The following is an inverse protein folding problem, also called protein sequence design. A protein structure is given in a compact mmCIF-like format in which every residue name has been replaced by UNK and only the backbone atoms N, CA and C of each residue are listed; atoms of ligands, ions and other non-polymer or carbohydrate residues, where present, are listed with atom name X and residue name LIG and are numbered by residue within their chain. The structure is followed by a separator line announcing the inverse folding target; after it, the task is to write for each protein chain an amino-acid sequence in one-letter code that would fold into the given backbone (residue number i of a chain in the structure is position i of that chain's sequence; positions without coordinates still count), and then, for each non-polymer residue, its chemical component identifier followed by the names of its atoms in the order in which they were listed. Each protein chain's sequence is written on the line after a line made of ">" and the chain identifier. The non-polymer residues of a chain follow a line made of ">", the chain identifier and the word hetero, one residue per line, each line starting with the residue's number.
data_IF_592527039676
#
_entry.id   IF_592527039676
#
_cell.length_a   1.000
_cell.length_b   1.000
_cell.length_c   1.000
_cell.angle_alpha   90.00
_cell.angle_beta   90.00
_cell.angle_gamma   90.00
#
_symmetry.space_group_name_H-M   'P 1'
#
loop_
_entity.id
_entity.type
_entity.pdbx_description
1 polymer ?
#
# COMPACT_ATOMS: atom_id res chain seq x y z
N UNK A 1 -1.54 28.80 -20.79
CA UNK A 1 -2.00 28.24 -18.99
C UNK A 1 -2.00 26.50 -20.00
N UNK A 2 -1.21 26.03 -19.71
CA UNK A 2 -0.75 24.18 -20.81
C UNK A 2 -2.53 23.48 -19.20
N UNK A 3 -3.18 23.25 -20.03
CA UNK A 3 -4.10 21.97 -19.71
C UNK A 3 -3.14 21.24 -20.18
N UNK A 4 -2.71 20.39 -19.02
CA UNK A 4 -2.04 19.13 -19.10
C UNK A 4 -3.52 17.72 -19.12
N UNK A 5 -3.23 17.10 -20.17
CA UNK A 5 -4.56 16.01 -20.29
C UNK A 5 -4.38 14.92 -19.07
N UNK A 6 -5.73 15.36 -18.18
CA UNK A 6 -5.70 15.15 -16.82
C UNK A 6 -6.16 13.48 -17.09
N UNK A 7 -5.13 13.11 -16.30
CA UNK A 7 -4.74 11.40 -16.34
C UNK A 7 -6.12 10.68 -16.49
N UNK A 8 -5.96 9.91 -17.51
CA UNK A 8 -7.61 9.11 -17.97
C UNK A 8 -7.46 8.06 -16.41
N UNK A 9 -6.39 7.61 -16.03
CA UNK A 9 -6.74 6.70 -14.95
C UNK A 9 -7.25 7.27 -13.98
N UNK A 10 -6.50 9.01 -13.64
CA UNK A 10 -7.04 9.88 -12.91
C UNK A 10 -8.77 10.19 -12.77
N UNK A 11 -9.38 10.15 -13.89
CA UNK A 11 -10.43 10.37 -13.85
C UNK A 11 -11.58 8.67 -14.09
N UNK A 12 -10.75 8.13 -14.23
CA UNK A 12 -11.37 6.80 -14.09
C UNK A 12 -11.41 6.29 -12.62
N UNK A 13 -10.57 6.96 -11.74
CA UNK A 13 -10.20 6.13 -10.03
C UNK A 13 -11.55 7.68 -9.34
N UNK A 14 -11.41 8.74 -9.96
CA UNK A 14 -12.53 9.61 -9.37
C UNK A 14 -14.18 9.23 -9.84
N UNK A 15 -14.03 8.61 -10.90
CA UNK A 15 -15.33 8.32 -10.82
C UNK A 15 -15.61 6.79 -10.45
N UNK A 16 -14.92 5.87 -9.99
CA UNK A 16 -15.38 4.93 -9.03
C UNK A 16 -15.61 5.64 -7.57
N UNK A 17 -15.40 6.52 -7.08
CA UNK A 17 -15.25 6.91 -6.03
C UNK A 17 -16.62 7.45 -6.07
N UNK A 18 -16.43 8.21 -7.11
CA UNK A 18 -18.01 9.22 -6.59
C UNK A 18 -18.93 8.09 -7.47
N UNK A 19 -18.93 6.99 -7.45
CA UNK A 19 -19.85 5.86 -8.12
C UNK A 19 -20.32 5.00 -6.42
N UNK A 20 -18.97 4.78 -5.74
CA UNK A 20 -19.51 4.24 -4.34
C UNK A 20 -20.25 5.40 -3.52
N UNK A 21 -19.36 6.70 -3.40
CA UNK A 21 -20.32 7.29 -2.61
C UNK A 21 -21.79 7.56 -2.93
N UNK A 22 -22.10 7.56 -4.05
CA UNK A 22 -23.54 7.73 -4.88
C UNK A 22 -24.35 6.64 -4.36
N UNK A 23 -23.88 5.10 -4.14
CA UNK A 23 -24.04 3.74 -3.64
C UNK A 23 -24.21 4.58 -2.19
N UNK A 24 -23.63 4.75 -1.47
CA UNK A 24 -23.54 4.63 0.01
C UNK A 24 -24.65 5.22 0.13
N UNK A 25 -25.19 6.63 -0.08
CA UNK A 25 -26.14 7.83 -0.23
C UNK A 25 -27.59 7.51 -0.79
N UNK A 26 -27.44 6.65 -1.60
CA UNK A 26 -28.95 5.65 -2.19
C UNK A 26 -29.27 4.83 -0.75
N UNK A 27 -28.07 3.73 -0.85
CA UNK A 27 -28.51 3.01 0.61
C UNK A 27 -28.81 3.62 1.85
N UNK A 28 -28.27 5.00 2.47
CA UNK A 28 -29.00 5.72 3.62
C UNK A 28 -30.22 6.19 2.94
N UNK A 29 -30.69 6.74 2.25
CA UNK A 29 -31.88 7.12 1.49
C UNK A 29 -32.55 5.79 1.84
N UNK A 30 -32.47 4.65 0.94
CA UNK A 30 -33.45 3.23 1.08
C UNK A 30 -33.58 3.32 2.82
N UNK A 31 -32.90 3.28 4.18
CA UNK A 31 -32.66 3.27 5.40
C UNK A 31 -33.35 4.10 6.03
N UNK A 32 -33.10 5.12 5.34
CA UNK A 32 -34.18 6.48 6.04
C UNK A 32 -35.19 6.59 5.69
N UNK A 33 -36.35 5.94 4.13
CA UNK A 33 -37.20 5.93 3.98
C UNK A 33 -37.71 4.18 4.62
N UNK A 34 -37.64 3.45 4.68
CA UNK A 34 -37.70 2.42 5.41
C UNK A 34 -38.24 2.46 7.11
N UNK A 35 -36.89 3.24 7.79
CA UNK A 35 -36.88 3.85 8.81
C UNK A 35 -38.46 4.61 9.20
N UNK A 36 -38.69 5.37 8.53
CA UNK A 36 -39.49 6.77 8.25
C UNK A 36 -41.41 5.82 7.94
N UNK A 37 -41.45 4.84 7.62
CA UNK A 37 -42.13 3.91 7.54
C UNK A 37 -43.04 3.29 8.58
N UNK A 38 -41.43 2.79 9.08
CA UNK A 38 -41.64 2.11 10.56
C UNK A 38 -41.87 2.42 11.44
N UNK A 39 -41.30 3.13 11.75
CA UNK A 39 -41.29 4.21 13.27
C UNK A 39 -41.64 5.56 12.98
N UNK A 40 -42.14 5.94 12.03
CA UNK A 40 -42.78 7.72 11.73
C UNK A 40 -41.34 8.71 11.62
N UNK A 41 -41.79 9.74 11.19
CA UNK A 41 -40.85 10.38 10.81
C UNK A 41 -40.35 11.36 12.33
N UNK A 42 -39.20 11.63 12.04
CA UNK A 42 -37.82 12.37 13.82
C UNK A 42 -38.62 13.94 13.91
N UNK A 43 -38.93 13.79 15.42
CA UNK A 43 -39.87 14.80 15.89
C UNK A 43 -38.33 16.30 15.25
N UNK A 44 -39.12 17.04 15.10
CA UNK A 44 -38.26 18.73 14.49
C UNK A 44 -37.06 19.20 15.77
N UNK A 45 -37.23 18.71 16.73
CA UNK A 45 -36.10 18.80 17.85
C UNK A 45 -35.24 17.41 17.80
N UNK A 46 -35.20 16.37 17.21
CA UNK A 46 -34.79 15.18 17.10
C UNK A 46 -34.79 14.08 18.58
N UNK A 47 -34.69 12.92 18.64
CA UNK A 47 -34.96 12.02 19.56
C UNK A 47 -34.47 12.56 20.93
N UNK A 48 -34.79 12.54 22.45
CA UNK A 48 -34.42 12.83 23.19
C UNK A 48 -33.26 12.02 23.93
N UNK A 49 -31.99 12.74 23.70
CA UNK A 49 -30.66 12.26 24.23
C UNK A 49 -30.88 12.36 25.89
N UNK A 50 -31.06 10.69 25.75
CA UNK A 50 -30.68 10.86 27.51
C UNK A 50 -29.62 10.53 27.56
N UNK A 51 -28.65 11.42 28.99
CA UNK A 51 -27.61 11.46 29.38
C UNK A 51 -27.16 9.72 29.47
N UNK A 52 -26.09 8.99 28.55
CA UNK A 52 -26.06 7.66 28.68
C UNK A 52 -25.12 7.32 30.27
N UNK A 53 -26.02 6.54 31.14
CA UNK A 53 -25.02 6.37 32.42
C UNK A 53 -23.43 5.79 32.02
N UNK A 54 -22.55 6.58 32.64
CA UNK A 54 -21.44 5.81 32.70
C UNK A 54 -20.84 4.51 32.85
N UNK A 55 -20.67 3.46 32.21
CA UNK A 55 -20.35 2.46 32.23
C UNK A 55 -19.76 1.57 33.67
N UNK A 56 -20.51 0.90 34.00
CA UNK A 56 -19.90 0.32 35.98
C UNK A 56 -18.31 -0.19 35.19
N UNK A 57 -17.62 0.20 35.92
CA UNK A 57 -16.06 -0.32 36.11
C UNK A 57 -16.01 -1.48 36.12
N UNK A 58 -15.18 -2.23 35.21
CA UNK A 58 -15.20 -3.86 35.06
C UNK A 58 -15.10 -4.29 36.08
N UNK A 59 -15.53 -5.72 36.55
CA UNK A 59 -15.01 -6.35 37.69
C UNK A 59 -13.64 -6.26 38.08
N UNK A 60 -13.04 -6.27 37.46
CA UNK A 60 -11.39 -6.56 37.72
C UNK A 60 -10.89 -5.13 37.40
N UNK A 61 -11.27 -4.28 37.42
CA UNK A 61 -10.48 -2.69 37.89
C UNK A 61 -10.64 -2.76 39.32
N UNK A 62 -9.58 -3.17 39.92
CA UNK A 62 -9.27 -2.33 41.21
C UNK A 62 -8.93 -0.88 41.72
N UNK A 63 -9.14 -0.24 42.46
CA UNK A 63 -8.80 0.61 42.68
C UNK A 63 -7.06 0.48 43.50
N UNK A 64 -6.18 1.01 42.66
CA UNK A 64 -4.74 0.97 42.65
C UNK A 64 -4.33 1.23 44.21
N UNK A 65 -4.35 0.11 45.40
CA UNK A 65 -3.75 0.63 46.86
C UNK A 65 -2.21 1.21 46.20
N UNK A 66 -1.35 1.90 46.17
CA UNK A 66 -0.25 2.07 46.36
C UNK A 66 0.72 1.16 48.03
N UNK A 67 1.77 0.63 47.81
CA UNK A 67 2.65 0.53 48.66
C UNK A 67 3.13 -1.48 48.44
N UNK A 68 4.49 -1.19 47.93
CA UNK A 68 5.77 -1.37 48.76
C UNK A 68 6.34 -3.17 48.13
N UNK A 69 6.57 -3.25 47.38
CA UNK A 69 7.57 -4.57 48.14
C UNK A 69 7.91 -5.54 48.49
N UNK A 70 8.01 -7.14 47.81
CA UNK A 70 9.46 -8.10 48.09
C UNK A 70 9.27 -8.80 47.32
N UNK A 71 10.40 -8.99 47.21
CA UNK A 71 11.30 -10.27 46.09
C UNK A 71 11.01 -11.61 46.06
N UNK A 72 11.43 -12.50 45.16
CA UNK A 72 11.73 -13.52 44.89
C UNK A 72 11.17 -14.58 45.59
N UNK A 73 10.47 -15.44 44.57
CA UNK A 73 10.83 -16.46 43.83
C UNK A 73 10.49 -17.24 42.55
N UNK A 74 11.02 -17.76 41.94
CA UNK A 74 10.89 -18.28 40.44
C UNK A 74 11.58 -19.70 40.43
N UNK A 75 10.43 -20.87 40.15
CA UNK A 75 10.86 -21.74 38.79
C UNK A 75 10.25 -21.80 38.07
N UNK A 76 9.96 -21.65 36.07
CA UNK A 76 9.80 -22.76 35.39
C UNK A 76 8.91 -23.14 35.16
N UNK A 77 7.92 -22.37 34.09
CA UNK A 77 6.97 -22.92 33.36
C UNK A 77 7.70 -23.81 32.43
N UNK A 78 7.07 -25.41 31.92
CA UNK A 78 8.00 -25.75 30.83
C UNK A 78 7.85 -25.23 29.60
N UNK A 79 8.89 -24.72 28.67
CA UNK A 79 9.22 -24.95 27.06
C UNK A 79 8.32 -26.05 26.24
N UNK A 80 7.41 -25.83 25.38
CA UNK A 80 7.12 -27.12 24.74
C UNK A 80 8.11 -26.56 23.14
N UNK A 81 8.57 -27.73 22.87
CA UNK A 81 9.45 -27.90 21.62
C UNK A 81 8.83 -27.42 20.21
N UNK A 82 9.91 -26.62 19.71
CA UNK A 82 10.25 -26.82 18.16
C UNK A 82 10.39 -27.84 17.56
N UNK A 83 9.16 -27.81 16.62
CA UNK A 83 9.49 -29.06 16.10
C UNK A 83 10.01 -28.09 14.46
N UNK A 84 11.57 -28.18 14.13
CA UNK A 84 12.18 -28.17 12.72
C UNK A 84 11.03 -29.50 11.93
N UNK A 85 10.83 -29.25 10.29
CA UNK A 85 10.98 -30.07 9.67
C UNK A 85 10.64 -29.33 8.58
N UNK A 86 12.07 -29.30 7.49
CA UNK A 86 12.86 -30.65 7.04
C UNK A 86 11.98 -30.49 5.52
N UNK A 87 12.87 -29.66 4.41
CA UNK A 87 13.01 -30.09 3.45
C UNK A 87 11.25 -30.36 2.63
N UNK A 88 10.33 -29.12 1.78
CA UNK A 88 9.92 -29.79 0.32
C UNK A 88 10.89 -28.97 -0.82
N UNK A 89 11.75 -29.33 -1.45
CA UNK A 89 12.10 -29.40 -2.51
C UNK A 89 11.38 -30.11 -4.06
N UNK A 90 11.34 -29.08 -4.83
CA UNK A 90 10.48 -29.93 -6.01
C UNK A 90 9.26 -29.50 -6.28
N UNK A 91 8.70 -28.41 -7.14
CA UNK A 91 8.20 -28.64 -8.35
C UNK A 91 7.99 -27.84 -9.42
N UNK A 92 9.41 -27.90 -10.29
CA UNK A 92 9.57 -27.58 -11.60
C UNK A 92 8.97 -28.30 -12.95
N UNK A 93 7.66 -27.58 -12.97
CA UNK A 93 7.14 -28.04 -14.13
C UNK A 93 7.09 -26.68 -14.91
N UNK A 94 8.10 -27.30 -16.18
CA UNK A 94 8.08 -26.51 -17.39
C UNK A 94 6.99 -27.00 -18.04
N UNK A 95 6.15 -25.67 -18.52
CA UNK A 95 6.14 -26.31 -20.10
C UNK A 95 5.73 -24.55 -21.01
N UNK A 96 6.11 -24.78 -22.61
CA UNK A 96 6.56 -23.49 -23.49
C UNK A 96 5.11 -23.06 -23.74
N UNK A 97 5.41 -21.82 -23.74
CA UNK A 97 3.91 -21.10 -24.78
C UNK A 97 5.12 -19.75 -25.14
N UNK A 98 4.89 -20.11 -26.76
CA UNK A 98 5.41 -19.03 -27.57
C UNK A 98 5.93 -17.70 -27.30
N UNK A 99 7.34 -17.66 -27.47
CA UNK A 99 7.79 -16.45 -27.18
C UNK A 99 7.50 -15.42 -28.00
N UNK A 100 6.43 -14.59 -28.61
CA UNK A 100 6.35 -13.25 -29.02
C UNK A 100 7.07 -12.53 -27.84
N UNK A 101 8.36 -11.63 -28.19
CA UNK A 101 8.75 -11.26 -26.41
C UNK A 101 7.96 -10.34 -26.64
N UNK A 102 6.72 -9.85 -25.88
CA UNK A 102 6.36 -8.64 -25.52
C UNK A 102 7.04 -7.27 -25.22
N UNK A 103 6.60 -6.50 -25.78
CA UNK A 103 7.66 -5.40 -25.21
C UNK A 103 8.01 -4.99 -24.05
N UNK A 104 8.60 -4.51 -23.68
CA UNK A 104 9.39 -4.36 -22.17
C UNK A 104 8.53 -3.45 -21.01
N UNK A 105 7.52 -3.98 -20.07
CA UNK A 105 6.43 -2.62 -19.65
C UNK A 105 7.19 -1.62 -19.05
N UNK A 106 7.09 -0.65 -19.79
CA UNK A 106 7.46 0.71 -19.46
C UNK A 106 7.28 1.26 -18.50
N UNK A 107 8.66 1.34 -17.57
CA UNK A 107 8.47 2.20 -16.45
C UNK A 107 7.82 3.36 -16.50
N UNK A 108 6.90 4.28 -15.22
CA UNK A 108 6.28 5.10 -15.91
C UNK A 108 7.28 6.78 -15.98
N UNK A 109 7.18 7.24 -16.58
CA UNK A 109 7.92 8.61 -16.84
C UNK A 109 8.30 9.05 -15.83
N UNK A 110 7.21 9.22 -14.84
CA UNK A 110 7.50 10.30 -13.75
C UNK A 110 8.37 9.99 -13.07
N UNK A 111 8.29 8.85 -13.04
CA UNK A 111 9.51 7.81 -11.61
C UNK A 111 11.22 7.81 -12.62
N UNK A 112 10.89 7.47 -14.01
CA UNK A 112 12.65 8.21 -14.45
C UNK A 112 13.00 8.88 -13.85
N UNK A 113 12.27 10.07 -14.53
CA UNK A 113 12.27 11.75 -14.58
C UNK A 113 13.41 11.95 -12.88
N UNK A 114 12.45 11.27 -12.01
CA UNK A 114 12.80 11.31 -10.81
C UNK A 114 14.00 10.54 -9.86
N UNK A 115 14.31 9.64 -10.81
CA UNK A 115 15.02 8.82 -10.25
C UNK A 115 15.99 8.59 -11.75
N UNK A 116 16.43 9.45 -12.64
CA UNK A 116 17.04 10.10 -13.33
C UNK A 116 18.71 9.49 -12.81
N UNK A 117 19.31 9.99 -11.89
CA UNK A 117 20.70 9.86 -11.11
C UNK A 117 20.73 9.05 -10.49
N UNK A 118 19.46 8.16 -10.18
CA UNK A 118 20.02 6.28 -10.07
C UNK A 118 19.39 5.36 -10.91
N UNK A 119 19.89 5.48 -12.20
CA UNK A 119 19.35 4.13 -12.97
C UNK A 119 19.79 2.81 -12.79
N UNK A 120 20.40 2.19 -11.65
CA UNK A 120 19.99 1.09 -11.18
C UNK A 120 18.50 1.34 -10.70
N UNK A 121 18.18 2.06 -10.01
CA UNK A 121 16.25 1.83 -9.55
C UNK A 121 15.57 1.59 -10.50
N UNK A 122 15.93 2.36 -11.66
CA UNK A 122 15.07 2.27 -12.54
C UNK A 122 14.77 0.57 -13.28
N UNK A 123 16.20 -0.12 -13.57
CA UNK A 123 16.34 -1.23 -13.78
C UNK A 123 15.40 -1.99 -13.29
N UNK A 124 16.17 -1.97 -11.82
CA UNK A 124 15.66 -2.75 -11.13
C UNK A 124 13.59 -2.91 -10.71
N UNK A 125 12.80 -1.46 -11.13
CA UNK A 125 11.85 -1.35 -11.35
C UNK A 125 11.40 -2.06 -12.87
N UNK A 126 12.15 -1.70 -13.45
CA UNK A 126 11.83 -2.52 -15.16
C UNK A 126 12.13 -4.16 -15.00
N UNK A 127 12.93 -4.75 -14.40
CA UNK A 127 12.93 -6.12 -14.25
C UNK A 127 11.78 -6.54 -13.83
N UNK A 128 11.05 -6.01 -12.16
CA UNK A 128 10.42 -6.37 -11.72
C UNK A 128 9.03 -6.32 -12.53
N UNK A 129 8.38 -5.64 -13.32
CA UNK A 129 7.52 -5.17 -14.56
C UNK A 129 7.71 -6.24 -15.49
N UNK A 130 8.65 -6.82 -16.28
CA UNK A 130 9.05 -7.56 -16.84
C UNK A 130 8.60 -9.21 -16.73
N UNK A 131 8.94 -9.23 -15.15
CA UNK A 131 8.77 -10.18 -14.44
C UNK A 131 7.10 -10.88 -14.48
N UNK A 132 6.53 -9.68 -13.86
CA UNK A 132 5.29 -9.39 -13.57
C UNK A 132 4.01 -9.59 -15.14
N UNK A 133 4.83 -9.25 -16.11
CA UNK A 133 4.20 -9.54 -17.78
C UNK A 133 3.99 -10.93 -17.76
N UNK A 134 5.59 -11.63 -17.39
CA UNK A 134 5.45 -13.15 -17.41
C UNK A 134 4.10 -13.75 -17.09
N UNK A 135 3.64 -13.65 -15.99
CA UNK A 135 2.63 -14.04 -15.05
C UNK A 135 2.08 -12.97 -14.47
N UNK A 136 0.84 -12.82 -14.93
CA UNK A 136 0.12 -11.32 -14.42
C UNK A 136 -0.91 -11.77 -14.07
N UNK A 137 -1.63 -11.02 -13.13
CA UNK A 137 -2.55 -11.08 -12.23
C UNK A 137 -3.84 -10.58 -13.15
N UNK A 138 -4.50 -12.01 -13.73
CA UNK A 138 -5.66 -12.11 -14.12
C UNK A 138 -7.31 -11.03 -14.82
N UNK A 139 -7.30 -10.87 -13.05
CA UNK A 139 -8.44 -10.28 -12.41
C UNK A 139 -7.85 -8.95 -12.20
N UNK A 140 -6.98 -8.51 -11.64
CA UNK A 140 -6.73 -7.18 -11.56
C UNK A 140 -5.48 -6.89 -12.12
N UNK A 141 -5.05 -6.77 -13.67
CA UNK A 141 -3.75 -6.84 -13.67
C UNK A 141 -2.80 -5.18 -13.56
N UNK A 142 -3.59 -4.05 -13.78
CA UNK A 142 -2.63 -2.84 -12.99
C UNK A 142 -2.55 -2.70 -11.46
N UNK A 143 -3.99 -2.93 -10.93
CA UNK A 143 -3.49 -2.97 -9.60
C UNK A 143 -2.62 -3.50 -8.97
N UNK A 144 -2.34 -5.37 -9.53
CA UNK A 144 -1.12 -5.75 -8.91
C UNK A 144 0.19 -5.12 -9.82
N UNK A 145 0.13 -4.34 -10.70
CA UNK A 145 1.47 -3.90 -11.41
C UNK A 145 1.46 -2.36 -10.25
N UNK A 146 1.17 -1.95 -9.63
CA UNK A 146 0.53 -0.59 -8.88
C UNK A 146 1.59 -1.15 -7.52
N UNK A 147 1.21 -2.54 -6.89
CA UNK A 147 1.64 -3.11 -6.03
C UNK A 147 3.09 -3.44 -6.04
N UNK A 148 3.27 -4.58 -7.00
CA UNK A 148 4.98 -4.51 -7.17
C UNK A 148 6.01 -3.43 -7.37
N UNK A 149 5.27 -2.12 -8.02
CA UNK A 149 5.81 -0.39 -7.66
C UNK A 149 5.99 0.07 -6.83
N UNK A 150 5.07 -0.32 -5.69
CA UNK A 150 4.58 0.62 -4.18
C UNK A 150 6.06 -0.75 -3.69
N UNK A 151 6.02 -1.45 -3.52
CA UNK A 151 7.13 -2.86 -2.75
C UNK A 151 8.06 -2.49 -3.28
N UNK A 152 8.75 -2.61 -4.69
CA UNK A 152 10.03 -2.02 -4.73
C UNK A 152 10.54 -0.50 -4.79
N UNK A 153 9.84 1.02 -4.58
CA UNK A 153 9.89 1.58 -4.40
C UNK A 153 9.84 2.06 -2.68
N UNK A 154 9.50 1.21 -2.22
CA UNK A 154 9.44 0.76 -0.44
C UNK A 154 10.68 0.46 0.04
N UNK A 155 11.40 -0.81 -0.47
CA UNK A 155 12.57 -1.27 -0.31
C UNK A 155 13.28 0.08 -1.00
N UNK A 156 13.53 0.53 -1.87
CA UNK A 156 14.73 1.65 -2.23
C UNK A 156 14.83 3.02 -1.04
N UNK A 157 13.69 3.08 -0.49
CA UNK A 157 13.40 3.93 0.42
C UNK A 157 14.48 3.67 1.81
N UNK A 158 14.05 2.46 1.67
CA UNK A 158 14.42 1.41 3.36
C UNK A 158 16.17 1.47 2.58
N UNK A 159 16.82 0.92 1.83
CA UNK A 159 18.09 0.95 1.39
C UNK A 159 18.80 2.31 1.25
N UNK A 160 18.09 3.46 1.02
CA UNK A 160 18.40 4.89 1.24
C UNK A 160 18.48 5.80 2.73
N UNK A 161 18.00 4.73 3.57
CA UNK A 161 17.63 5.35 5.19
C UNK A 161 19.09 5.07 5.30
N UNK A 162 18.76 3.78 5.38
CA UNK A 162 20.13 2.88 6.24
C UNK A 162 21.42 3.62 5.35
N UNK A 163 21.52 3.83 3.73
CA UNK A 163 23.05 4.70 3.47
C UNK A 163 22.90 5.67 4.22
N UNK A 164 22.44 6.61 4.06
CA UNK A 164 22.11 7.91 5.13
C UNK A 164 22.29 7.91 6.35
N UNK A 165 22.00 6.73 7.37
CA UNK A 165 22.24 6.14 8.74
C UNK A 165 23.92 6.10 8.29
N UNK A 166 23.92 5.29 8.21
CA UNK A 166 25.69 4.90 7.36
C UNK A 166 26.50 6.09 7.31
N UNK A 167 26.36 6.98 6.37
CA UNK A 167 26.92 7.87 5.75
C UNK A 167 26.94 8.80 7.47
N UNK A 168 26.04 9.26 8.08
CA UNK A 168 25.94 10.25 9.22
C UNK A 168 26.85 9.76 10.29
N UNK A 169 26.56 8.18 10.96
CA UNK A 169 27.48 7.44 11.58
C UNK A 169 29.32 7.40 11.20
N UNK A 170 29.27 7.65 9.61
CA UNK A 170 31.27 7.79 9.09
C UNK A 170 31.44 9.39 9.22
N UNK A 171 30.50 10.05 9.83
CA UNK A 171 30.93 11.60 9.37
C UNK A 171 31.25 12.50 8.22
N UNK A 172 31.31 11.87 7.11
CA UNK A 172 31.95 12.39 5.46
C UNK A 172 30.72 13.10 5.34
N UNK A 173 30.98 14.39 5.31
CA UNK A 173 29.79 15.47 5.03
C UNK A 173 29.42 15.37 3.36
N UNK A 174 30.17 14.74 2.52
CA UNK A 174 29.91 14.60 0.96
C UNK A 174 29.06 13.22 1.23
N UNK A 175 29.39 12.45 1.68
CA UNK A 175 28.86 11.04 1.92
C UNK A 175 26.87 11.17 2.35
N UNK A 176 27.28 12.29 3.25
CA UNK A 176 25.61 12.60 4.26
C UNK A 176 24.78 13.18 2.91
N UNK A 177 25.75 14.04 2.21
CA UNK A 177 24.74 14.90 1.04
C UNK A 177 24.44 14.09 0.10
N UNK A 178 25.02 13.50 -0.58
CA UNK A 178 24.48 12.53 -1.42
C UNK A 178 23.47 11.30 -1.20
N UNK A 179 23.55 10.54 0.23
CA UNK A 179 22.46 10.05 1.21
C UNK A 179 21.23 10.53 1.03
N UNK A 180 21.49 12.06 1.39
CA UNK A 180 20.36 12.71 1.56
C UNK A 180 19.67 12.83 0.25
N UNK A 181 20.09 13.43 -1.04
CA UNK A 181 19.75 13.56 -2.13
C UNK A 181 18.86 12.07 -2.57
N UNK A 182 19.88 10.98 -2.14
CA UNK A 182 19.09 9.65 -2.52
C UNK A 182 17.96 9.12 -1.87
N UNK A 183 17.88 9.52 -0.44
CA UNK A 183 16.29 9.19 0.30
C UNK A 183 15.68 10.35 -0.40
N UNK A 184 16.13 11.40 -0.65
CA UNK A 184 14.68 12.67 -1.70
C UNK A 184 14.38 12.13 -2.59
N UNK A 185 15.07 11.60 -3.36
CA UNK A 185 14.52 11.26 -4.79
C UNK A 185 13.72 9.79 -5.08
N UNK A 186 14.24 8.97 -3.73
CA UNK A 186 13.55 7.70 -3.57
C UNK A 186 12.27 7.94 -2.31
N UNK A 187 12.57 8.76 -1.98
CA UNK A 187 10.71 8.99 -1.37
C UNK A 187 10.04 9.85 -1.99
N UNK A 188 10.64 10.61 -3.23
CA UNK A 188 9.23 11.51 -3.87
C UNK A 188 9.21 10.58 -4.91
N UNK A 189 10.11 9.74 -5.63
CA UNK A 189 9.51 8.24 -6.74
C UNK A 189 8.02 7.47 -5.66
N UNK A 190 8.40 7.33 -4.39
CA UNK A 190 7.10 6.83 -3.80
C UNK A 190 6.16 7.25 -3.52
N UNK A 191 5.77 8.84 -3.80
CA UNK A 191 5.10 9.58 -3.28
C UNK A 191 3.57 9.42 -4.18
N UNK A 192 2.47 9.09 -4.23
CA UNK A 192 1.54 8.90 -4.90
C UNK A 192 0.86 10.30 -5.37
N UNK A 193 1.12 11.40 -4.93
CA UNK A 193 1.06 13.02 -4.82
C UNK A 193 2.04 13.65 -6.21
N UNK A 194 3.38 12.41 -6.66
CA UNK A 194 4.15 13.45 -7.38
C UNK A 194 4.59 11.90 -7.93
N UNK A 195 5.78 11.00 -7.50
CA UNK A 195 6.21 10.09 -8.19
C UNK A 195 5.37 9.25 -9.04
N UNK A 196 4.31 8.70 -8.62
CA UNK A 196 3.45 7.32 -8.75
C UNK A 196 2.33 8.10 -9.17
N UNK A 197 2.28 9.58 -9.49
CA UNK A 197 0.85 10.29 -10.32
C UNK A 197 0.78 10.43 -11.64
N UNK A 198 1.63 9.80 -12.58
CA UNK A 198 1.15 9.71 -13.97
C UNK A 198 1.43 8.34 -14.15
N UNK A 199 0.75 7.44 -14.05
CA UNK A 199 0.77 5.89 -14.57
C UNK A 199 0.12 6.13 -15.87
N UNK A 200 -0.68 6.65 -16.39
CA UNK A 200 -1.40 6.66 -17.75
C UNK A 200 -0.57 5.81 -18.53
N UNK A 201 0.95 6.04 -18.70
CA UNK A 201 1.70 4.73 -19.83
C UNK A 201 1.58 3.24 -19.12
N UNK A 202 1.82 3.11 -18.32
CA UNK A 202 1.59 2.13 -17.71
C UNK A 202 -0.12 1.41 -17.68
N UNK A 203 -1.10 1.91 -17.52
CA UNK A 203 -2.27 1.99 -17.70
C UNK A 203 -2.73 1.20 -19.43
N UNK A 204 -2.05 2.25 -19.98
CA UNK A 204 -2.40 2.37 -20.97
C UNK A 204 -1.74 0.76 -22.29
N UNK A 205 -0.29 0.37 -21.66
CA UNK A 205 -0.13 -0.76 -21.79
C UNK A 205 -0.18 -2.00 -21.27
N UNK A 206 -0.76 -1.98 -20.35
CA UNK A 206 -1.81 -2.98 -19.51
C UNK A 206 -3.08 -3.07 -20.04
N UNK A 207 -3.77 -2.40 -20.66
CA UNK A 207 -4.92 -2.27 -21.37
C UNK A 207 -5.02 -2.59 -22.83
N UNK A 208 -4.25 -2.43 -23.15
CA UNK A 208 -3.55 -2.90 -25.16
C UNK A 208 -2.91 -4.43 -25.25
N UNK A 209 -2.45 -5.01 -23.57
CA UNK A 209 -2.19 -6.03 -24.13
C UNK A 209 -3.15 -6.85 -22.92
N UNK A 210 -4.08 -6.49 -22.69
CA UNK A 210 -5.15 -7.56 -21.59
C UNK A 210 -5.50 -8.73 -22.15
N UNK A 211 -5.50 -8.83 -23.07
CA UNK A 211 -5.67 -10.21 -23.88
C UNK A 211 -4.56 -10.95 -23.99
N UNK A 212 -3.16 -10.37 -24.00
CA UNK A 212 -2.36 -11.24 -24.32
C UNK A 212 -1.97 -11.56 -22.51
N UNK A 213 -2.63 -11.11 -21.15
CA UNK A 213 -2.06 -11.17 -20.02
C UNK A 213 -3.07 -11.82 -18.80
N UNK A 214 -3.95 -12.47 -20.15
CA UNK A 214 -5.10 -13.55 -19.72
C UNK A 214 -4.80 -14.74 -19.97
#
# INVERSE_FOLDING_TARGET
>A
MSDSPKSRYAAFARRVVEAHAAQLLRDLQIINERTVRELGPLPHGGLPVQPKRKPKPAPWVQPVQELAARDADAPLAPQLPHTETGGSEMVKLGDSVNEQPLPPVPVPQKLREILNEYPEYIQRLQCALDRYARNPDSLMPFDAAIWILEAHLDSFLSEAREELERAQASGDANAVKMAEEKERSTRHARSRNRGMSDLDQLWNYIETHKESLT
#
